data_IF_141246373254
#
_entry.id   IF_141246373254
#
_cell.length_a   1.000
_cell.length_b   1.000
_cell.length_c   1.000
_cell.angle_alpha   90.00
_cell.angle_beta   90.00
_cell.angle_gamma   90.00
#
_symmetry.space_group_name_H-M   'P 1'
#
loop_
_entity.id
_entity.type
_entity.pdbx_description
1 polymer ?
#
# COMPACT_ATOMS: atom_id res chain seq x y z
N UNK A 1 22.66 -35.85 28.10
CA UNK A 1 22.35 -35.30 26.99
C UNK A 1 21.28 -33.96 26.85
N UNK A 2 20.45 -34.16 27.87
CA UNK A 2 19.12 -33.30 28.18
C UNK A 2 20.36 -31.33 28.30
N UNK A 3 20.98 -31.23 29.24
CA UNK A 3 22.42 -30.45 29.05
C UNK A 3 22.87 -29.86 28.14
N UNK A 4 23.52 -30.37 27.16
CA UNK A 4 24.10 -30.30 25.87
C UNK A 4 22.83 -29.55 25.05
N UNK A 5 21.96 -30.33 24.83
CA UNK A 5 21.27 -29.48 24.00
C UNK A 5 20.39 -28.06 24.47
N UNK A 6 19.84 -28.26 26.14
CA UNK A 6 19.25 -26.49 26.61
C UNK A 6 20.32 -25.48 26.32
N UNK A 7 21.96 -25.89 26.93
CA UNK A 7 22.66 -24.97 26.16
C UNK A 7 23.41 -24.63 24.48
N UNK A 8 22.96 -25.83 23.88
CA UNK A 8 23.03 -24.96 22.65
C UNK A 8 21.86 -24.17 22.19
N UNK A 9 20.07 -24.55 22.22
CA UNK A 9 19.64 -23.74 22.27
C UNK A 9 19.57 -22.35 22.97
N UNK A 10 20.22 -22.21 23.92
CA UNK A 10 20.32 -21.08 24.65
C UNK A 10 21.47 -20.30 23.74
N UNK A 11 22.28 -20.74 24.00
CA UNK A 11 23.40 -20.12 22.32
C UNK A 11 22.54 -19.76 21.05
N UNK A 12 21.90 -20.70 20.80
CA UNK A 12 21.59 -19.89 19.27
C UNK A 12 19.71 -19.02 19.86
N UNK A 13 19.26 -19.03 20.90
CA UNK A 13 18.49 -17.86 21.21
C UNK A 13 19.02 -16.79 21.05
N UNK A 14 20.00 -16.91 22.09
CA UNK A 14 20.90 -15.41 22.28
C UNK A 14 21.63 -14.89 21.07
N UNK A 15 22.12 -15.94 20.04
CA UNK A 15 22.78 -15.62 19.33
C UNK A 15 21.53 -14.51 18.20
N UNK A 16 20.44 -15.31 18.15
CA UNK A 16 19.11 -14.63 16.99
C UNK A 16 18.98 -13.58 18.11
N UNK A 17 18.47 -13.33 19.32
CA UNK A 17 17.98 -12.35 19.71
C UNK A 17 18.92 -11.18 19.28
N UNK A 18 20.65 -11.37 19.11
CA UNK A 18 21.06 -10.23 19.31
C UNK A 18 21.18 -9.72 17.85
N UNK A 19 21.12 -10.42 16.88
CA UNK A 19 21.31 -10.32 15.43
C UNK A 19 20.11 -9.73 15.45
N UNK A 20 18.48 -10.04 15.68
CA UNK A 20 17.36 -9.22 15.84
C UNK A 20 17.29 -7.73 16.10
N UNK A 21 18.23 -7.62 17.43
CA UNK A 21 17.99 -6.40 18.21
C UNK A 21 19.10 -5.43 16.85
N UNK A 22 20.17 -5.75 16.80
CA UNK A 22 20.95 -5.05 16.11
C UNK A 22 20.45 -4.50 14.54
N UNK A 23 19.65 -5.62 13.94
CA UNK A 23 19.14 -5.20 12.31
C UNK A 23 17.72 -4.56 12.63
N UNK A 24 17.03 -4.63 13.49
CA UNK A 24 15.93 -3.52 13.97
C UNK A 24 16.06 -2.29 13.55
N UNK A 25 17.09 -1.44 13.48
CA UNK A 25 17.09 0.07 13.21
C UNK A 25 17.17 -0.16 11.81
N UNK A 26 18.33 -0.42 11.06
CA UNK A 26 18.54 -0.53 9.56
C UNK A 26 17.32 -1.56 8.54
N UNK A 27 16.71 -2.16 9.18
CA UNK A 27 15.44 -2.35 8.50
C UNK A 27 14.40 -1.00 8.94
N UNK A 28 14.16 -1.25 9.68
CA UNK A 28 13.36 0.40 9.81
C UNK A 28 13.56 1.32 9.13
N UNK A 29 15.03 1.89 9.40
CA UNK A 29 15.42 3.12 8.10
C UNK A 29 14.95 2.63 6.79
N UNK A 30 15.46 1.31 6.50
CA UNK A 30 15.10 1.29 4.48
C UNK A 30 13.70 1.11 4.39
N UNK A 31 13.08 0.88 4.98
CA UNK A 31 11.75 0.47 5.11
C UNK A 31 10.85 1.84 5.04
N UNK A 32 11.50 2.87 5.90
CA UNK A 32 10.73 4.45 5.34
C UNK A 32 11.33 4.97 4.69
N UNK A 33 12.85 4.52 3.74
CA UNK A 33 13.34 5.10 2.32
C UNK A 33 12.54 4.92 1.49
N UNK A 34 12.15 3.19 1.50
CA UNK A 34 11.41 2.49 0.63
C UNK A 34 10.26 2.86 0.40
N UNK A 35 9.89 3.71 1.91
CA UNK A 35 7.86 4.13 1.92
C UNK A 35 7.74 5.48 0.78
N UNK A 36 9.50 6.52 1.34
CA UNK A 36 9.23 7.79 0.75
C UNK A 36 9.52 7.49 -0.75
N UNK A 37 10.84 7.30 -1.18
CA UNK A 37 11.19 6.75 -2.57
C UNK A 37 9.65 5.60 -3.51
N UNK A 38 8.81 4.95 -2.91
CA UNK A 38 7.36 4.97 -3.21
C UNK A 38 6.19 5.78 -3.30
N UNK A 39 6.17 6.60 -2.53
CA UNK A 39 5.19 7.92 -2.31
C UNK A 39 5.94 8.60 -3.29
N UNK A 40 6.91 8.87 -3.68
CA UNK A 40 7.33 9.63 -4.87
C UNK A 40 6.94 9.30 -6.56
N UNK A 41 7.69 7.99 -6.09
CA UNK A 41 7.40 7.26 -7.83
C UNK A 41 5.58 6.73 -8.38
N UNK A 42 4.81 6.73 -7.13
CA UNK A 42 3.73 7.14 -7.53
C UNK A 42 2.87 7.88 -7.60
N UNK A 43 2.99 9.05 -7.45
CA UNK A 43 2.62 10.34 -7.44
C UNK A 43 3.30 10.90 -8.37
N UNK A 44 4.31 10.71 -9.42
CA UNK A 44 4.33 11.09 -10.25
C UNK A 44 5.84 11.61 -10.45
N UNK A 45 6.55 11.01 -9.32
CA UNK A 45 8.30 11.34 -9.95
C UNK A 45 8.38 13.12 -9.17
N UNK A 46 8.08 13.33 -7.94
CA UNK A 46 8.48 14.30 -7.32
C UNK A 46 8.96 14.69 -6.14
N UNK A 47 9.35 15.17 -5.14
CA UNK A 47 9.56 15.60 -3.80
C UNK A 47 8.60 15.72 -3.29
N UNK A 48 7.20 14.68 -3.07
CA UNK A 48 6.21 14.86 -2.06
C UNK A 48 6.43 14.95 -0.78
N UNK A 49 5.92 15.94 -0.47
CA UNK A 49 5.76 16.35 1.19
C UNK A 49 4.47 15.68 1.64
N UNK A 50 4.93 14.49 2.76
CA UNK A 50 3.95 13.63 3.85
C UNK A 50 3.39 15.22 4.10
N UNK A 51 1.95 15.30 4.40
CA UNK A 51 1.31 16.63 5.00
C UNK A 51 0.72 16.09 6.39
N UNK A 52 0.00 15.02 5.87
CA UNK A 52 -1.10 13.69 7.04
C UNK A 52 -0.65 12.33 6.80
N UNK A 53 -0.66 11.76 8.26
CA UNK A 53 -0.94 10.24 7.78
C UNK A 53 -2.36 9.59 8.83
N UNK A 54 -3.32 9.30 7.82
CA UNK A 54 -4.38 8.71 8.30
C UNK A 54 -4.39 6.85 8.53
N UNK A 55 -4.66 6.25 9.24
CA UNK A 55 -4.93 4.80 9.45
C UNK A 55 -6.47 4.60 9.02
N UNK A 56 -6.75 3.65 8.16
CA UNK A 56 -8.42 3.56 8.22
C UNK A 56 -8.37 1.79 8.50
N UNK A 57 -9.80 2.14 9.57
CA UNK A 57 -9.26 0.62 10.15
C UNK A 57 -10.43 -0.42 9.59
N UNK A 58 -10.15 -1.25 8.77
CA UNK A 58 -11.46 -2.00 8.06
C UNK A 58 -11.08 -3.64 7.92
N UNK A 59 -11.46 -4.36 7.05
CA UNK A 59 -10.82 -5.90 7.20
C UNK A 59 -9.67 -5.91 6.41
N UNK A 60 -9.25 -5.03 5.73
CA UNK A 60 -7.90 -5.17 5.82
C UNK A 60 -7.46 -3.64 5.69
N UNK A 61 -6.58 -3.37 6.62
CA UNK A 61 -6.13 -2.21 6.94
C UNK A 61 -5.26 -1.43 5.93
N UNK A 62 -5.49 0.36 5.90
CA UNK A 62 -4.80 0.51 4.76
C UNK A 62 -4.68 1.97 5.78
N UNK A 63 -3.26 3.03 5.03
CA UNK A 63 -2.66 4.11 5.81
C UNK A 63 -2.70 4.80 4.64
N UNK A 64 -3.41 5.84 4.74
CA UNK A 64 -3.75 7.35 3.91
C UNK A 64 -2.36 8.14 3.76
N UNK A 65 -1.58 8.38 3.20
CA UNK A 65 -0.89 9.72 3.49
C UNK A 65 -1.42 10.31 2.33
N UNK A 66 -1.37 11.86 2.84
CA UNK A 66 -1.54 12.94 2.03
C UNK A 66 -0.58 14.08 1.73
N UNK A 67 -0.45 14.51 0.39
CA UNK A 67 0.53 15.32 -0.08
C UNK A 67 0.28 16.28 -0.66
N UNK A 68 1.45 17.11 -0.80
CA UNK A 68 1.06 18.05 -1.75
C UNK A 68 0.66 17.90 -3.20
N UNK A 69 1.19 16.36 -3.75
CA UNK A 69 0.86 16.11 -4.91
C UNK A 69 -0.53 15.35 -5.36
N UNK A 70 -0.48 15.14 -4.39
CA UNK A 70 -1.96 13.96 -4.04
C UNK A 70 -1.83 13.44 -3.04
N UNK A 71 -2.92 11.78 -3.59
CA UNK A 71 -3.01 10.87 -2.21
C UNK A 71 -1.98 9.52 -2.46
N UNK A 72 -1.29 8.84 -1.58
CA UNK A 72 -0.65 7.91 -1.92
C UNK A 72 -1.45 6.88 -0.45
N UNK A 73 -1.84 5.34 -0.93
CA UNK A 73 -2.16 4.25 -0.04
C UNK A 73 -1.77 3.13 0.03
N UNK A 74 -1.44 2.94 1.28
CA UNK A 74 -1.09 1.79 1.38
C UNK A 74 -1.92 0.56 2.09
N UNK A 75 -2.45 -0.65 1.24
CA UNK A 75 -2.42 -1.78 1.22
C UNK A 75 -2.24 -3.07 1.48
N UNK A 76 -2.53 -3.51 2.44
CA UNK A 76 -1.96 -5.07 2.56
C UNK A 76 -2.92 -6.41 1.89
N UNK A 77 -2.86 -6.96 1.39
CA UNK A 77 -3.45 -8.53 1.40
C UNK A 77 -2.74 -9.41 1.70
N UNK A 78 -3.37 -10.46 2.69
CA UNK A 78 -2.50 -11.47 3.42
C UNK A 78 -2.54 -12.97 2.45
N UNK A 79 -3.29 -12.64 1.29
CA UNK A 79 -3.60 -14.06 0.65
C UNK A 79 -3.01 -14.02 -0.44
N UNK A 80 -1.55 -13.27 -0.87
CA UNK A 80 -0.63 -13.97 -1.59
C UNK A 80 -0.20 -15.07 -1.59
N UNK A 81 0.53 -15.73 -3.07
CA UNK A 81 1.14 -17.18 -3.05
C UNK A 81 2.18 -17.43 -1.67
N UNK A 82 2.91 -16.44 -1.71
CA UNK A 82 3.98 -16.96 -0.88
C UNK A 82 3.94 -15.87 0.50
N UNK A 83 2.53 -15.63 0.73
CA UNK A 83 2.28 -14.64 2.02
C UNK A 83 2.03 -13.16 1.75
N UNK A 84 2.07 -12.06 2.92
CA UNK A 84 1.31 -10.81 2.61
C UNK A 84 1.97 -10.52 1.55
N UNK A 85 1.35 -9.69 0.94
CA UNK A 85 1.70 -8.69 -0.17
C UNK A 85 1.25 -7.28 -0.05
N UNK A 86 1.91 -5.93 0.20
CA UNK A 86 1.85 -4.78 0.16
C UNK A 86 2.03 -4.11 -0.80
N UNK A 87 0.89 -3.08 -0.79
CA UNK A 87 1.26 -2.23 -2.15
C UNK A 87 0.88 -1.08 -2.04
N UNK A 88 1.71 0.23 -2.22
CA UNK A 88 1.54 1.24 -2.02
C UNK A 88 1.03 1.62 -3.58
N UNK A 89 -0.51 2.19 -3.75
CA UNK A 89 -0.57 3.06 -4.59
C UNK A 89 -0.91 4.65 -4.67
N UNK A 90 -0.90 5.03 -5.49
CA UNK A 90 -0.91 7.11 -5.83
C UNK A 90 -2.21 6.74 -7.00
N UNK A 91 -3.17 8.07 -6.11
CA UNK A 91 -4.82 7.95 -6.98
C UNK A 91 -4.36 9.73 -7.00
N UNK A 92 -4.73 9.68 -8.63
CA UNK A 92 -5.54 11.20 -8.55
C UNK A 92 -6.94 11.67 -8.20
N UNK A 93 -6.89 13.24 -8.27
CA UNK A 93 -8.11 13.64 -6.98
C UNK A 93 -9.17 13.26 -7.78
N UNK A 94 -9.55 12.68 -9.10
CA UNK A 94 -10.35 11.72 -9.69
C UNK A 94 -10.84 10.55 -9.64
N UNK A 95 -10.01 10.22 -8.29
CA UNK A 95 -9.42 8.70 -8.30
C UNK A 95 -8.77 7.78 -8.94
N UNK A 96 -8.73 8.02 -10.38
CA UNK A 96 -7.89 7.01 -11.44
C UNK A 96 -6.43 6.49 -10.63
N UNK A 97 -6.05 5.79 -10.80
CA UNK A 97 -4.41 5.04 -10.63
C UNK A 97 -3.59 5.97 -11.41
N UNK A 98 -1.98 6.74 -10.52
CA UNK A 98 -1.39 7.50 -10.91
C UNK A 98 0.03 6.45 -11.55
N UNK A 99 -0.28 5.86 -10.56
CA UNK A 99 1.07 4.45 -10.37
C UNK A 99 0.90 3.71 -9.04
N UNK A 100 1.23 2.50 -9.31
CA UNK A 100 2.02 1.77 -7.71
C UNK A 100 3.01 1.59 -7.85
N UNK A 101 3.67 0.93 -6.64
CA UNK A 101 4.31 -0.23 -6.29
C UNK A 101 4.59 -1.09 -5.22
N UNK A 102 5.06 -2.08 -5.60
CA UNK A 102 4.96 -3.48 -4.00
C UNK A 102 6.10 -3.13 -3.40
N UNK A 103 5.65 -2.59 -2.14
CA UNK A 103 6.32 -2.27 -0.90
C UNK A 103 7.04 -3.78 -0.33
N UNK A 104 6.29 -4.69 -0.23
CA UNK A 104 6.60 -6.36 0.40
C UNK A 104 5.87 -7.17 0.09
N UNK A 105 6.74 -8.16 -0.62
CA UNK A 105 6.44 -9.40 -0.66
C UNK A 105 7.10 -10.54 -0.64
N UNK A 106 6.05 -11.75 -0.48
CA UNK A 106 7.15 -13.14 -0.38
C UNK A 106 6.79 -14.26 -1.77
N UNK A 107 6.71 -13.79 -2.75
CA UNK A 107 6.12 -14.10 -4.04
C UNK A 107 7.48 -14.82 -4.38
N UNK A 108 7.01 -15.60 -5.57
CA UNK A 108 8.17 -16.63 -6.27
C UNK A 108 8.81 -15.65 -7.47
N UNK A 109 10.17 -15.86 -7.41
CA UNK A 109 10.78 -15.18 -8.51
C UNK A 109 10.70 -15.36 -9.53
N UNK A 110 10.26 -14.73 -10.32
CA UNK A 110 10.32 -14.74 -12.27
C UNK A 110 8.64 -15.47 -12.18
N UNK A 111 7.74 -15.33 -11.29
CA UNK A 111 6.45 -15.62 -11.41
C UNK A 111 5.52 -14.78 -10.51
N UNK A 112 5.01 -14.58 -9.35
CA UNK A 112 4.42 -13.67 -8.76
C UNK A 112 5.17 -12.69 -8.11
N UNK A 113 6.06 -12.26 -8.14
CA UNK A 113 7.00 -11.16 -8.01
C UNK A 113 7.15 -10.46 -9.49
N UNK A 114 6.17 -10.94 -10.51
CA UNK A 114 6.53 -10.04 -11.08
C UNK A 114 5.64 -8.50 -11.16
N UNK A 115 4.59 -9.12 -10.41
CA UNK A 115 3.50 -7.98 -10.04
C UNK A 115 4.26 -6.61 -9.86
N UNK A 116 5.52 -6.27 -9.42
CA UNK A 116 6.24 -5.08 -8.87
C UNK A 116 6.02 -4.58 -10.30
N UNK A 117 6.00 -5.10 -11.62
CA UNK A 117 5.68 -4.20 -13.03
C UNK A 117 5.16 -4.58 -13.75
N UNK A 118 4.24 -5.90 -13.56
CA UNK A 118 3.28 -6.50 -14.75
C UNK A 118 2.30 -5.63 -14.95
N UNK A 119 1.38 -4.93 -13.83
CA UNK A 119 0.85 -4.02 -14.10
C UNK A 119 0.77 -2.88 -14.09
N UNK A 120 1.62 -2.20 -14.39
CA UNK A 120 1.92 -0.85 -15.04
C UNK A 120 2.89 -1.03 -16.55
N UNK A 121 3.02 -2.22 -16.81
CA UNK A 121 3.73 -2.27 -18.18
C UNK A 121 2.41 -3.38 -19.25
N UNK A 122 2.53 -3.57 -20.34
CA UNK A 122 2.30 -4.28 -20.77
C UNK A 122 0.45 -4.09 -21.44
N UNK A 123 -0.06 -4.24 -21.88
CA UNK A 123 -1.41 -4.03 -22.47
C UNK A 123 -2.59 -4.49 -21.89
N UNK A 124 -2.29 -5.86 -21.70
CA UNK A 124 -3.49 -6.10 -20.91
C UNK A 124 -3.31 -6.61 -19.22
N UNK A 125 -2.54 -6.24 -18.83
CA UNK A 125 -2.36 -6.52 -17.26
C UNK A 125 -2.49 -4.78 -17.09
N UNK A 126 -2.30 -3.74 -17.08
CA UNK A 126 -2.39 -2.73 -17.17
C UNK A 126 -3.42 -1.83 -16.38
N UNK A 127 -3.49 -1.51 -15.40
CA UNK A 127 -4.02 -0.37 -14.39
C UNK A 127 -3.98 1.08 -14.16
N UNK A 128 -3.02 1.29 -14.29
CA UNK A 128 -2.55 2.78 -14.67
C UNK A 128 -3.95 3.91 -15.62
N UNK A 129 -4.58 4.16 -14.84
CA UNK A 129 -5.59 5.30 -15.29
C UNK A 129 -7.36 4.85 -15.03
N UNK A 130 -7.12 3.50 -14.29
CA UNK A 130 -8.49 2.82 -13.94
C UNK A 130 -9.06 3.29 -12.84
N UNK A 131 -10.08 3.09 -12.58
CA UNK A 131 -10.60 4.05 -11.63
C UNK A 131 -11.82 2.72 -10.95
N UNK A 132 -10.95 1.97 -10.10
CA UNK A 132 -11.89 0.78 -9.09
C UNK A 132 -13.07 1.11 -8.50
N UNK A 133 -13.30 2.41 -8.33
CA UNK A 133 -14.86 2.78 -7.77
C UNK A 133 -15.52 2.84 -8.82
N UNK A 134 -15.75 2.76 -10.41
CA UNK A 134 -16.51 2.15 -11.17
C UNK A 134 -17.05 1.03 -11.08
N UNK A 135 -15.60 0.09 -11.23
CA UNK A 135 -16.25 -1.63 -10.93
C UNK A 135 -14.88 -1.87 -10.18
N UNK A 136 -14.70 -3.03 -8.93
CA UNK A 136 -13.08 -3.45 -8.76
C UNK A 136 -12.89 -4.39 -9.85
N UNK A 137 -11.58 -3.41 -9.75
CA UNK A 137 -10.71 -4.35 -10.76
C UNK A 137 -10.67 -5.65 -9.91
N UNK A 138 -10.60 -6.83 -11.25
CA UNK A 138 -10.32 -8.68 -10.93
C UNK A 138 -9.85 -8.61 -12.03
N UNK A 139 -9.16 -10.19 -12.31
CA UNK A 139 -8.85 -10.93 -13.20
C UNK A 139 -9.50 -11.36 -14.21
N UNK A 140 -9.12 -11.68 -15.77
CA UNK A 140 -9.57 -11.62 -16.73
C UNK A 140 -10.46 -13.63 -16.27
N UNK A 141 -9.90 -14.09 -15.54
CA UNK A 141 -10.55 -15.49 -15.06
C UNK A 141 -11.83 -15.31 -14.74
N UNK A 142 -11.58 -14.28 -13.67
CA UNK A 142 -12.86 -13.95 -12.87
C UNK A 142 -13.83 -12.89 -13.20
N UNK A 143 -14.20 -13.07 -14.87
CA UNK A 143 -14.90 -11.99 -15.75
C UNK A 143 -14.58 -10.57 -15.63
N UNK A 144 -13.21 -10.61 -15.15
CA UNK A 144 -12.98 -8.90 -14.84
C UNK A 144 -11.91 -8.80 -16.19
N UNK A 145 -11.54 -7.30 -15.94
CA UNK A 145 -10.77 -6.12 -16.54
C UNK A 145 -9.01 -6.69 -17.09
N UNK A 146 -8.67 -7.01 -15.59
CA UNK A 146 -7.04 -7.04 -15.66
C UNK A 146 -6.12 -7.85 -15.92
N UNK A 147 -5.47 -8.83 -16.89
CA UNK A 147 -4.79 -10.04 -17.34
C UNK A 147 -3.73 -10.44 -15.74
N UNK A 148 -4.54 -11.18 -15.45
CA UNK A 148 -3.26 -12.14 -14.44
C UNK A 148 -2.52 -12.04 -14.97
N UNK A 149 -0.77 -12.67 -14.30
CA UNK A 149 0.40 -12.57 -14.12
C UNK A 149 0.24 -14.51 -14.57
N UNK A 150 0.80 -14.91 -15.99
CA UNK A 150 0.93 -16.32 -16.37
C UNK A 150 1.33 -17.37 -15.29
N UNK A 151 0.69 -18.11 -14.98
CA UNK A 151 0.81 -18.74 -13.43
C UNK A 151 1.25 -18.69 -12.48
N UNK A 152 0.37 -17.18 -12.39
CA UNK A 152 0.62 -16.33 -10.89
C UNK A 152 -0.85 -16.29 -10.74
N UNK A 153 -1.94 -16.69 -10.62
CA UNK A 153 -3.15 -16.24 -10.71
C UNK A 153 -3.80 -15.78 -8.93
N UNK A 154 -3.00 -17.04 -8.17
CA UNK A 154 -3.41 -16.13 -6.52
C UNK A 154 -2.51 -14.52 -6.28
N UNK A 155 -1.37 -14.27 -6.72
CA UNK A 155 -0.61 -13.33 -6.53
C UNK A 155 -1.44 -12.55 -7.03
N UNK A 156 -1.89 -12.60 -8.75
CA UNK A 156 -2.63 -11.66 -9.18
C UNK A 156 -3.90 -10.60 -8.43
N UNK A 157 -5.05 -11.97 -8.02
CA UNK A 157 -5.99 -11.74 -7.08
C UNK A 157 -5.40 -10.77 -5.94
N UNK A 158 -4.54 -11.36 -4.99
CA UNK A 158 -4.26 -10.86 -4.14
C UNK A 158 -3.60 -9.34 -4.38
N UNK A 159 -2.75 -9.08 -5.28
CA UNK A 159 -2.54 -7.32 -5.68
C UNK A 159 -3.76 -6.70 -5.94
N UNK A 160 -4.68 -7.48 -6.97
CA UNK A 160 -5.77 -6.56 -6.95
C UNK A 160 -6.82 -6.11 -5.96
N UNK A 161 -7.20 -7.21 -4.84
CA UNK A 161 -7.92 -6.87 -4.22
C UNK A 161 -7.09 -5.77 -3.14
N UNK A 162 -5.86 -5.82 -2.84
CA UNK A 162 -5.15 -4.62 -1.97
C UNK A 162 -5.01 -3.55 -2.64
N UNK A 163 -5.16 -3.44 -4.02
CA UNK A 163 -5.47 -2.27 -4.97
C UNK A 163 -6.57 -1.38 -4.35
N UNK A 164 -7.98 -2.17 -4.92
CA UNK A 164 -9.16 -2.62 -4.57
C UNK A 164 -9.69 -1.76 -3.17
N UNK A 165 -8.60 -2.29 -1.79
CA UNK A 165 -8.97 -1.67 -0.64
C UNK A 165 -7.92 -0.16 -0.33
N UNK A 166 -7.20 -0.48 -1.27
CA UNK A 166 -6.31 1.48 -1.00
C UNK A 166 -7.51 2.14 -1.77
N UNK A 167 -7.77 2.00 -3.07
CA UNK A 167 -9.38 2.97 -3.29
C UNK A 167 -10.34 3.07 -2.55
N UNK A 168 -10.81 1.89 -1.67
CA UNK A 168 -11.66 1.58 -0.77
C UNK A 168 -11.50 3.20 0.27
N UNK A 169 -10.15 2.86 1.44
CA UNK A 169 -9.27 4.04 2.07
C UNK A 169 -9.50 5.34 1.14
N UNK A 170 -8.70 5.21 0.40
CA UNK A 170 -8.52 6.43 -0.16
C UNK A 170 -10.04 7.50 -0.70
N UNK A 171 -11.26 6.63 -0.81
CA UNK A 171 -12.58 7.43 -1.08
C UNK A 171 -13.25 7.73 0.10
N UNK A 172 -13.19 6.95 1.10
CA UNK A 172 -13.29 7.04 3.02
C UNK A 172 -12.48 8.64 3.58
N UNK A 173 -11.26 8.66 2.82
CA UNK A 173 -10.46 9.93 3.38
C UNK A 173 -10.79 11.07 2.52
N UNK A 174 -11.04 11.03 1.79
CA UNK A 174 -11.72 12.10 0.92
C UNK A 174 -12.90 12.73 0.84
N UNK A 175 -14.22 11.96 1.49
CA UNK A 175 -14.84 12.30 2.17
C UNK A 175 -14.81 12.84 3.68
N UNK A 176 -14.15 12.36 4.36
CA UNK A 176 -13.70 12.99 5.71
C UNK A 176 -13.14 14.36 5.73
N UNK A 177 -12.61 14.47 4.75
CA UNK A 177 -11.29 15.98 4.34
C UNK A 177 -12.70 16.55 3.44
N UNK A 178 -13.62 16.32 3.07
CA UNK A 178 -14.86 16.89 2.37
C UNK A 178 -15.69 17.63 3.48
N UNK A 179 -15.79 16.73 4.53
CA UNK A 179 -16.72 17.17 5.81
C UNK A 179 -16.15 17.93 6.96
N UNK A 180 -14.70 18.12 7.08
CA UNK A 180 -13.75 18.92 8.16
C UNK A 180 -13.92 20.01 6.96
N UNK A 181 -13.71 20.44 5.80
CA UNK A 181 -14.06 21.77 5.26
C UNK A 181 -14.98 22.24 5.45
N UNK A 182 -16.50 21.74 5.47
CA UNK A 182 -17.25 22.28 5.67
C UNK A 182 -17.77 22.60 6.75
N UNK A 183 -16.94 22.41 8.08
CA UNK A 183 -16.99 23.36 9.22
C UNK A 183 -16.50 24.10 9.49
N UNK A 184 -15.27 24.27 8.78
CA UNK A 184 -14.81 25.65 8.93
C UNK A 184 -15.10 26.50 8.16
N UNK A 185 -16.03 26.54 7.81
CA UNK A 185 -16.83 27.73 7.11
C UNK A 185 -17.83 28.53 7.77
N UNK A 186 -18.27 28.29 9.11
CA UNK A 186 -19.05 28.65 9.52
C UNK A 186 -18.64 29.02 11.14
N UNK A 187 -18.12 30.34 11.39
CA UNK A 187 -18.03 31.11 12.27
C UNK A 187 -16.93 32.00 12.28
N UNK A 188 -17.17 33.42 11.38
CA UNK A 188 -17.06 34.73 11.28
C UNK A 188 -18.45 35.39 12.61
N UNK A 189 -18.33 35.83 13.35
CA UNK A 189 -18.74 36.53 14.13
C UNK A 189 -18.83 38.03 13.46
N UNK A 190 -19.35 38.40 12.73
CA UNK A 190 -19.81 39.70 12.32
C UNK A 190 -20.05 40.85 13.89
N UNK A 191 -18.64 41.87 14.05
CA UNK A 191 -19.05 42.79 14.98
C UNK A 191 -19.86 43.54 14.46
N UNK A 192 -20.50 44.14 15.23
CA UNK A 192 -21.88 45.13 15.38
C UNK A 192 -20.74 46.64 15.55
N UNK A 193 -21.33 47.01 14.37
CA UNK A 193 -21.50 48.75 13.55
C UNK A 193 -21.78 49.43 14.65
N UNK A 194 -21.24 50.63 15.77
CA UNK A 194 -21.93 51.82 16.30
C UNK A 194 -21.08 52.72 15.74
#
# INVERSE_FOLDING_TARGET
MALVLTLISVVAASALAYVNEVTKEPIRLNEERTLAEGINSVLGGGNAQVQQVDTIAGTTPAIVYTTDQGKAVQAIDPNGFGGPITVLVGFAADGSIKGYTVLKHSETPGLGAKASFWFQEGEKGNIIGMKPGDKPLTVSKDEGQVDAITASTITSRAFLRAVNAAYDAFAQGAEADATTGATQQQDVPVAPEL
#
